data_IF_701428272029
#
_entry.id   IF_701428272029
#
_cell.length_a   1.000
_cell.length_b   1.000
_cell.length_c   1.000
_cell.angle_alpha   90.00
_cell.angle_beta   90.00
_cell.angle_gamma   90.00
#
_symmetry.space_group_name_H-M   'P 1'
#
loop_
_entity.id
_entity.type
_entity.pdbx_description
1 polymer ?
#
# COMPACT_ATOMS: atom_id res chain seq x y z
N UNK A 1 5.15 -9.31 4.88
CA UNK A 1 4.91 -9.86 3.36
C UNK A 1 3.83 -9.71 2.53
N UNK A 2 3.26 -9.98 1.57
CA UNK A 2 1.97 -9.82 0.89
C UNK A 2 0.88 -9.91 1.58
N UNK A 3 1.03 -11.50 2.02
CA UNK A 3 0.09 -12.42 3.35
C UNK A 3 0.36 -11.69 4.22
N UNK A 4 -0.12 -10.80 4.75
CA UNK A 4 -0.02 -9.92 6.28
C UNK A 4 -1.51 -10.57 7.04
N UNK A 5 -2.01 -11.25 6.88
CA UNK A 5 -2.62 -12.19 7.90
C UNK A 5 -2.00 -13.52 8.71
N UNK A 6 -1.17 -13.94 7.44
CA UNK A 6 0.20 -14.80 8.05
C UNK A 6 1.40 -14.23 8.83
N UNK A 7 0.78 -13.61 9.44
CA UNK A 7 2.02 -13.27 10.51
C UNK A 7 2.51 -14.15 11.38
N UNK A 8 3.79 -14.84 11.41
CA UNK A 8 4.43 -15.50 11.74
C UNK A 8 4.71 -15.36 13.43
N UNK A 9 4.38 -14.02 14.04
CA UNK A 9 4.90 -13.83 15.73
C UNK A 9 4.19 -13.75 16.11
N UNK A 10 4.53 -14.11 17.14
CA UNK A 10 3.92 -14.45 18.74
C UNK A 10 3.49 -13.79 19.70
N UNK A 11 2.18 -13.68 20.69
CA UNK A 11 2.67 -13.32 22.04
C UNK A 11 1.49 -13.92 22.54
N UNK A 12 2.29 -14.11 23.95
CA UNK A 12 1.48 -15.47 25.09
C UNK A 12 1.31 -14.46 25.87
N UNK A 13 0.44 -14.89 26.66
CA UNK A 13 -0.42 -13.47 27.49
C UNK A 13 0.14 -14.59 29.07
N UNK A 14 0.05 -13.73 29.87
CA UNK A 14 1.30 -14.50 31.07
C UNK A 14 1.53 -13.41 32.12
N UNK A 15 1.53 -13.70 32.95
CA UNK A 15 1.86 -12.94 34.52
C UNK A 15 3.22 -12.57 34.46
N UNK A 16 3.76 -11.41 34.68
CA UNK A 16 5.01 -11.03 34.97
C UNK A 16 5.52 -9.72 35.77
N UNK A 17 6.69 -8.40 35.81
CA UNK A 17 6.77 -7.67 36.56
C UNK A 17 7.29 -7.26 35.96
N UNK A 18 6.83 -5.37 36.07
CA UNK A 18 6.81 -4.42 35.08
C UNK A 18 7.37 -2.71 36.26
N UNK A 19 8.41 -2.38 35.89
CA UNK A 19 8.27 -1.49 36.90
C UNK A 19 8.09 -1.69 38.62
N UNK A 20 9.08 -2.85 38.77
CA UNK A 20 8.48 -3.42 40.25
C UNK A 20 7.00 -4.11 40.57
N UNK A 21 6.12 -4.06 39.71
CA UNK A 21 4.99 -4.68 40.06
C UNK A 21 4.50 -5.86 39.23
N UNK A 22 4.01 -6.52 39.89
CA UNK A 22 3.40 -7.46 39.02
C UNK A 22 1.98 -6.99 38.27
N UNK A 23 2.11 -7.33 36.86
CA UNK A 23 1.17 -6.87 36.18
C UNK A 23 0.98 -8.64 35.21
N UNK A 24 -0.17 -8.62 34.35
CA UNK A 24 -0.65 -9.41 32.61
C UNK A 24 -0.32 -8.52 31.87
N UNK A 25 0.80 -9.59 30.97
CA UNK A 25 1.43 -8.45 29.74
C UNK A 25 1.28 -10.13 29.01
N UNK A 26 2.47 -9.61 28.20
CA UNK A 26 3.09 -10.84 27.12
C UNK A 26 4.36 -10.97 26.72
N UNK A 27 4.54 -12.11 26.97
CA UNK A 27 6.07 -12.16 26.36
C UNK A 27 5.58 -12.22 24.58
N UNK A 28 6.55 -11.95 23.91
CA UNK A 28 6.16 -11.53 22.55
C UNK A 28 7.83 -11.94 21.68
N UNK A 29 7.67 -12.96 20.55
CA UNK A 29 8.82 -13.19 19.93
C UNK A 29 8.52 -12.65 18.38
N UNK A 30 9.58 -12.28 18.10
CA UNK A 30 9.55 -11.75 16.39
C UNK A 30 10.79 -11.84 15.52
N UNK A 31 10.26 -12.21 14.27
CA UNK A 31 11.91 -11.81 13.32
C UNK A 31 11.27 -10.90 12.17
N UNK A 32 11.00 -9.52 12.45
CA UNK A 32 10.87 -8.63 10.87
C UNK A 32 11.84 -8.06 10.36
N UNK A 33 11.84 -7.95 8.86
CA UNK A 33 12.83 -7.37 8.30
C UNK A 33 11.83 -6.68 7.61
N UNK A 34 13.12 -5.31 6.84
CA UNK A 34 12.53 -4.44 5.94
C UNK A 34 11.95 -3.36 7.22
N UNK A 35 11.75 -3.28 8.15
CA UNK A 35 11.15 -2.40 8.63
C UNK A 35 12.03 -0.80 8.37
N UNK A 36 10.94 0.10 8.10
CA UNK A 36 11.41 1.59 7.87
C UNK A 36 11.84 1.96 8.85
N UNK A 37 12.94 2.97 9.24
CA UNK A 37 13.04 3.86 10.18
C UNK A 37 13.53 2.81 11.73
N UNK A 38 13.43 1.54 11.42
CA UNK A 38 13.86 0.82 12.51
C UNK A 38 15.21 1.17 13.13
N UNK A 39 16.42 1.57 12.57
CA UNK A 39 17.54 1.91 13.04
C UNK A 39 17.76 2.79 13.54
N UNK A 40 16.72 3.90 13.66
CA UNK A 40 16.91 5.55 14.36
C UNK A 40 15.40 5.68 14.77
N UNK A 41 14.74 4.69 15.10
CA UNK A 41 13.36 4.53 16.07
C UNK A 41 13.13 4.45 17.37
N UNK A 42 12.25 5.40 17.98
CA UNK A 42 12.03 5.28 19.95
C UNK A 42 11.74 4.36 20.05
N UNK A 43 10.09 3.92 19.19
CA UNK A 43 9.37 3.12 19.25
C UNK A 43 9.25 2.80 18.26
N UNK A 44 9.02 0.98 18.34
CA UNK A 44 8.28 0.02 17.41
C UNK A 44 7.04 -0.21 17.38
N UNK A 45 6.23 -0.10 16.54
CA UNK A 45 5.04 -0.67 15.91
C UNK A 45 5.37 -1.77 15.70
N UNK A 46 4.78 -2.67 16.05
CA UNK A 46 4.89 -4.18 16.44
C UNK A 46 3.29 -4.84 16.18
N UNK A 47 3.26 -5.61 14.99
CA UNK A 47 2.20 -6.36 15.30
C UNK A 47 2.00 -8.03 15.27
N UNK A 48 1.66 -8.85 15.91
CA UNK A 48 1.74 -10.11 16.20
C UNK A 48 0.53 -10.51 16.54
N UNK A 49 0.30 -12.12 16.30
CA UNK A 49 -0.69 -13.12 16.82
C UNK A 49 -0.88 -12.95 18.50
N UNK A 50 -1.37 -12.38 18.90
CA UNK A 50 -1.87 -12.97 20.24
C UNK A 50 -2.49 -14.50 20.92
N UNK A 51 -2.16 -14.94 21.86
CA UNK A 51 -2.90 -16.23 22.54
C UNK A 51 -2.66 -16.10 23.93
N UNK A 52 -4.09 -16.73 24.19
CA UNK A 52 -4.16 -16.65 25.76
C UNK A 52 -4.08 -18.46 26.37
N UNK A 53 -3.05 -18.90 26.32
CA UNK A 53 -3.65 -20.36 26.83
C UNK A 53 -3.94 -20.60 28.15
N UNK A 54 -3.32 -20.12 29.23
CA UNK A 54 -3.56 -20.10 30.40
C UNK A 54 -5.30 -19.39 30.92
N UNK A 55 -5.97 -18.73 29.75
CA UNK A 55 -7.36 -18.06 29.96
C UNK A 55 -7.53 -16.77 31.27
N UNK A 56 -6.52 -16.61 31.34
CA UNK A 56 -5.69 -15.02 32.18
C UNK A 56 -6.91 -13.83 32.01
N UNK A 57 -7.33 -13.91 30.74
CA UNK A 57 -7.87 -12.73 30.18
C UNK A 57 -9.23 -13.01 29.75
N UNK A 58 -9.37 -14.54 29.74
CA UNK A 58 -11.21 -14.76 29.42
C UNK A 58 -10.94 -16.36 28.57
N UNK A 59 -12.41 -17.19 28.32
CA UNK A 59 -12.26 -18.49 27.58
C UNK A 59 -11.86 -18.67 26.35
N UNK A 60 -11.44 -17.53 25.72
CA UNK A 60 -10.77 -17.50 24.19
C UNK A 60 -9.50 -17.17 24.45
N UNK A 61 -8.67 -18.48 24.05
CA UNK A 61 -6.99 -18.89 23.48
C UNK A 61 -6.75 -17.97 22.49
N UNK A 62 -7.08 -18.56 21.19
CA UNK A 62 -6.67 -17.42 20.04
C UNK A 62 -7.33 -16.13 19.72
N UNK A 63 -6.50 -14.94 20.52
CA UNK A 63 -6.97 -13.77 20.64
C UNK A 63 -7.01 -12.82 19.12
N UNK A 64 -5.65 -13.11 18.16
CA UNK A 64 -5.81 -13.06 17.42
C UNK A 64 -5.00 -11.56 17.03
N UNK A 65 -5.19 -10.92 15.75
CA UNK A 65 -3.91 -10.32 15.65
C UNK A 65 -3.88 -8.72 16.30
N UNK A 66 -2.98 -8.12 16.79
CA UNK A 66 -2.74 -7.32 17.93
C UNK A 66 -1.61 -6.71 17.61
N UNK A 67 -1.80 -5.21 18.11
CA UNK A 67 -0.32 -4.36 17.68
C UNK A 67 -0.53 -3.53 19.01
N UNK A 68 1.27 -3.54 19.26
CA UNK A 68 1.74 -3.04 20.20
C UNK A 68 2.88 -1.77 19.89
N UNK A 69 3.04 -0.67 21.13
CA UNK A 69 3.77 0.47 20.86
C UNK A 69 5.44 -0.07 22.07
N UNK A 70 6.24 -0.57 21.46
CA UNK A 70 7.58 -1.01 22.19
C UNK A 70 8.29 -0.27 21.77
N UNK A 71 9.24 0.51 23.29
CA UNK A 71 10.13 1.35 23.50
C UNK A 71 11.46 0.64 22.34
N UNK A 72 11.99 1.33 21.73
CA UNK A 72 13.03 0.56 20.74
C UNK A 72 14.11 0.40 22.04
N UNK A 73 14.35 1.06 22.85
CA UNK A 73 15.80 0.15 24.01
C UNK A 73 15.18 -0.92 25.21
N UNK A 74 13.68 -1.19 24.79
CA UNK A 74 12.95 -1.97 26.05
C UNK A 74 13.70 -3.39 26.13
N UNK A 75 14.51 -4.01 26.98
CA UNK A 75 14.95 -5.01 27.31
C UNK A 75 14.63 -6.88 26.52
N UNK A 76 15.66 -7.13 25.58
CA UNK A 76 15.32 -8.05 24.96
C UNK A 76 14.86 -7.57 23.26
N UNK A 77 15.03 -6.07 23.19
CA UNK A 77 14.92 -6.10 21.81
C UNK A 77 15.95 -6.06 20.96
N UNK A 78 15.91 -6.71 20.35
CA UNK A 78 17.08 -6.24 18.99
C UNK A 78 17.07 -5.41 17.86
N UNK A 79 17.80 -4.29 17.54
CA UNK A 79 17.81 -3.92 15.79
C UNK A 79 18.88 -3.93 15.42
N UNK A 80 18.64 -5.04 13.97
CA UNK A 80 20.11 -5.12 13.28
C UNK A 80 20.72 -3.95 12.50
N UNK A 81 21.56 -4.19 11.15
CA UNK A 81 22.37 -3.65 10.73
C UNK A 81 21.03 -3.18 9.33
N UNK A 82 21.83 -1.80 8.99
CA UNK A 82 21.12 -1.11 8.28
C UNK A 82 20.92 -2.00 7.25
N UNK A 83 19.78 -1.71 6.51
CA UNK A 83 19.70 -2.28 4.90
C UNK A 83 19.54 -0.99 3.65
N UNK A 84 20.16 -1.15 2.35
CA UNK A 84 20.48 -0.23 1.82
C UNK A 84 19.50 -0.74 0.68
N UNK A 85 17.97 0.10 0.74
CA UNK A 85 17.27 -0.36 -0.71
C UNK A 85 17.83 0.17 -1.72
N UNK A 86 18.35 -0.53 -2.52
CA UNK A 86 18.63 0.67 -3.91
C UNK A 86 19.71 1.19 -3.51
N UNK A 87 20.50 1.23 -3.23
CA UNK A 87 22.08 2.68 -2.88
C UNK A 87 20.62 3.77 -2.19
N UNK A 88 19.86 3.98 -1.85
CA UNK A 88 19.09 5.31 -1.46
C UNK A 88 19.12 5.36 0.09
N UNK A 89 19.33 6.43 0.91
CA UNK A 89 19.81 6.75 2.27
C UNK A 89 18.76 6.31 3.27
N UNK A 90 17.74 5.81 2.94
CA UNK A 90 16.52 5.27 3.81
C UNK A 90 17.21 4.71 5.23
N UNK A 91 16.73 4.89 6.55
CA UNK A 91 17.25 4.09 7.26
C UNK A 91 16.46 2.65 7.54
N UNK A 92 16.53 1.83 7.03
CA UNK A 92 15.40 0.20 6.99
C UNK A 92 16.52 -0.90 7.55
N UNK A 93 15.85 -1.44 8.33
CA UNK A 93 16.47 -2.66 8.57
C UNK A 93 15.72 -3.20 10.03
N UNK A 94 16.03 -4.40 10.29
CA UNK A 94 15.52 -5.62 11.02
C UNK A 94 15.27 -5.00 12.31
N UNK A 95 14.43 -5.73 12.75
CA UNK A 95 13.59 -6.01 14.11
C UNK A 95 13.97 -7.24 14.87
N UNK A 96 14.21 -7.88 15.87
CA UNK A 96 13.98 -9.26 16.65
C UNK A 96 14.16 -8.72 18.47
N UNK A 97 12.84 -10.07 18.78
CA UNK A 97 12.87 -10.17 19.94
C UNK A 97 12.42 -11.60 20.59
N UNK A 98 12.71 -12.35 21.06
CA UNK A 98 12.47 -13.09 21.70
C UNK A 98 12.25 -13.37 23.05
N UNK A 99 11.02 -13.93 23.14
CA UNK A 99 10.18 -13.73 24.54
C UNK A 99 10.43 -12.66 25.88
N UNK A 100 10.10 -11.38 24.88
CA UNK A 100 10.27 -10.24 25.21
C UNK A 100 8.98 -9.41 26.18
N UNK A 101 8.87 -9.73 27.78
CA UNK A 101 8.04 -9.44 27.98
C UNK A 101 7.48 -7.90 27.76
N UNK A 102 6.22 -7.57 27.69
CA UNK A 102 5.43 -6.40 27.41
C UNK A 102 4.15 -6.18 28.39
N UNK A 103 4.09 -4.95 29.25
CA UNK A 103 2.91 -5.09 29.95
C UNK A 103 1.55 -4.85 28.47
N UNK A 104 0.30 -5.29 28.99
CA UNK A 104 -0.81 -4.87 28.48
C UNK A 104 -1.15 -3.12 28.44
N UNK A 105 -0.37 -2.58 28.81
CA UNK A 105 -0.45 -0.39 28.82
C UNK A 105 0.28 -0.67 27.08
N UNK A 106 1.42 -1.62 26.96
CA UNK A 106 2.11 -1.40 25.69
C UNK A 106 0.64 -1.54 24.20
N UNK A 107 0.01 -2.72 24.49
CA UNK A 107 -0.87 -3.01 23.86
C UNK A 107 -1.80 -1.83 23.25
N UNK A 108 -2.06 -1.45 21.79
CA UNK A 108 -2.76 -0.37 21.40
C UNK A 108 -4.48 -0.59 22.15
N UNK A 109 -4.77 0.13 22.87
CA UNK A 109 -6.32 -0.06 22.88
C UNK A 109 -6.05 -1.11 24.10
N UNK A 110 -5.07 -1.74 25.29
CA UNK A 110 -4.87 -2.69 26.06
C UNK A 110 -5.51 -3.80 25.92
N UNK A 111 -6.13 -4.10 27.33
CA UNK A 111 -7.19 -5.13 26.86
C UNK A 111 -7.96 -5.41 26.00
N UNK A 112 -8.94 -4.28 25.32
CA UNK A 112 -9.73 -3.88 24.83
C UNK A 112 -9.22 -4.10 23.18
N UNK A 113 -8.14 -3.66 22.67
CA UNK A 113 -7.03 -3.84 21.47
C UNK A 113 -6.69 -5.32 21.14
N UNK A 114 -6.72 -6.20 22.45
CA UNK A 114 -5.99 -7.29 21.79
C UNK A 114 -7.44 -8.24 20.35
N UNK A 115 -6.79 -8.67 19.72
CA UNK A 115 -7.12 -9.18 18.40
C UNK A 115 -8.07 -8.20 17.15
N UNK A 116 -7.56 -6.67 17.54
CA UNK A 116 -8.34 -5.83 16.61
C UNK A 116 -7.03 -5.45 15.63
N UNK A 117 -6.10 -5.77 16.04
CA UNK A 117 -4.70 -5.05 15.25
C UNK A 117 -5.13 -5.17 13.67
N UNK A 118 -5.96 -6.18 13.52
CA UNK A 118 -6.04 -6.30 12.01
C UNK A 118 -6.71 -5.13 11.12
N UNK A 119 -7.83 -5.02 12.09
CA UNK A 119 -8.49 -3.92 11.39
C UNK A 119 -8.18 -2.60 11.92
N UNK A 120 -7.40 -2.52 12.37
CA UNK A 120 -6.36 -0.96 13.12
C UNK A 120 -5.19 -0.94 11.75
N UNK A 121 -4.99 -2.15 11.36
CA UNK A 121 -3.46 -1.90 10.40
C UNK A 121 -4.06 -1.39 8.40
N UNK A 122 -5.79 -2.23 8.62
CA UNK A 122 -6.05 -1.82 7.50
C UNK A 122 -6.55 -0.73 7.63
N UNK A 123 -7.13 0.31 8.20
CA UNK A 123 -7.98 1.29 8.56
C UNK A 123 -6.58 2.98 8.21
N UNK A 124 -5.39 2.22 8.60
CA UNK A 124 -4.26 3.20 8.34
C UNK A 124 -3.67 3.32 7.15
N UNK A 125 -3.39 1.70 7.13
CA UNK A 125 -2.74 1.33 5.84
C UNK A 125 -3.38 1.90 4.15
N UNK A 126 -4.68 2.13 4.71
CA UNK A 126 -5.77 2.60 3.41
C UNK A 126 -5.77 3.83 2.99
N UNK A 127 -5.03 4.61 4.18
CA UNK A 127 -5.91 5.95 4.50
C UNK A 127 -3.79 6.51 3.84
N UNK A 128 -3.30 5.84 4.61
CA UNK A 128 -1.45 6.14 4.06
C UNK A 128 -1.25 5.77 2.75
N UNK A 129 -2.03 4.84 2.05
CA UNK A 129 -1.67 4.44 0.82
C UNK A 129 -2.23 5.48 -0.10
N UNK A 130 -3.41 6.25 0.34
CA UNK A 130 -3.87 7.59 -0.67
C UNK A 130 -2.72 8.49 -0.71
N UNK A 131 -2.33 8.95 0.28
CA UNK A 131 -1.25 9.98 0.80
C UNK A 131 -0.06 9.95 -0.16
N UNK A 132 0.47 9.31 0.52
CA UNK A 132 1.90 9.14 0.87
C UNK A 132 2.54 8.82 -0.38
N UNK A 133 2.01 7.91 -1.39
CA UNK A 133 2.85 7.15 -2.06
C UNK A 133 2.42 8.12 -3.80
N UNK A 134 0.82 8.16 -3.92
CA UNK A 134 0.38 9.66 -5.29
C UNK A 134 1.29 10.17 -4.83
N UNK A 135 1.68 11.10 -3.45
CA UNK A 135 2.37 12.54 -3.74
C UNK A 135 3.99 12.27 -3.67
N UNK A 136 4.30 11.39 -3.44
CA UNK A 136 5.68 11.14 -3.77
C UNK A 136 6.25 11.14 -5.39
N UNK A 137 5.08 10.45 -6.08
CA UNK A 137 5.50 10.06 -7.48
C UNK A 137 4.50 11.38 -8.17
N UNK A 138 3.77 11.90 -8.02
CA UNK A 138 3.45 13.48 -8.04
C UNK A 138 4.97 14.46 -8.11
N UNK A 139 5.45 14.51 -7.15
CA UNK A 139 6.39 15.26 -6.73
C UNK A 139 7.87 14.70 -8.05
N UNK A 140 8.11 13.36 -8.12
CA UNK A 140 8.78 12.89 -8.94
C UNK A 140 8.81 13.12 -10.72
N UNK A 141 7.04 13.03 -10.42
CA UNK A 141 7.13 13.41 -11.56
C UNK A 141 6.48 15.12 -12.39
N UNK A 142 6.02 16.20 -11.39
CA UNK A 142 6.76 17.42 -11.83
C UNK A 142 8.36 17.40 -11.76
N UNK A 143 9.16 17.16 -10.79
CA UNK A 143 10.16 17.47 -11.32
C UNK A 143 10.87 16.93 -12.67
N UNK A 144 10.41 15.98 -13.57
CA UNK A 144 10.77 15.68 -14.51
C UNK A 144 10.06 16.23 -15.59
N UNK A 145 8.55 16.77 -15.82
CA UNK A 145 8.11 17.53 -16.17
C UNK A 145 8.95 18.55 -16.41
N UNK A 146 9.44 19.38 -15.62
CA UNK A 146 10.30 20.76 -14.87
C UNK A 146 11.64 20.89 -15.77
N UNK A 147 12.40 19.93 -15.56
CA UNK A 147 13.67 19.58 -15.80
C UNK A 147 14.05 18.99 -16.81
N UNK A 148 13.38 17.86 -17.27
CA UNK A 148 13.22 17.32 -18.50
C UNK A 148 12.78 18.97 -19.72
N UNK A 149 11.80 19.04 -19.85
CA UNK A 149 11.16 20.30 -20.54
C UNK A 149 12.43 21.61 -20.91
N UNK A 150 12.44 21.92 -19.65
CA UNK A 150 13.85 23.03 -19.27
C UNK A 150 14.85 22.42 -20.12
N UNK A 151 15.48 21.61 -20.41
CA UNK A 151 16.69 21.04 -20.84
C UNK A 151 16.51 20.66 -21.69
N UNK A 152 15.17 20.04 -22.60
CA UNK A 152 15.12 19.86 -24.30
C UNK A 152 14.82 21.09 -24.85
N UNK A 153 14.56 22.71 -24.00
CA UNK A 153 15.01 23.78 -24.90
C UNK A 153 15.89 24.30 -24.65
N UNK A 154 16.63 23.79 -24.20
CA UNK A 154 18.17 24.72 -23.88
C UNK A 154 19.31 24.22 -25.05
N UNK A 155 18.94 22.43 -24.54
CA UNK A 155 20.06 21.93 -25.43
C UNK A 155 19.57 21.49 -27.19
N UNK A 156 20.76 22.04 -27.82
CA UNK A 156 20.64 22.19 -29.13
C UNK A 156 21.25 21.39 -30.09
N UNK A 157 20.86 20.97 -30.82
CA UNK A 157 21.49 19.98 -32.03
C UNK A 157 21.34 19.85 -33.39
N UNK A 158 21.78 19.72 -34.43
CA UNK A 158 21.27 19.81 -35.64
C UNK A 158 20.64 21.23 -35.87
N UNK A 159 21.30 22.51 -35.20
CA UNK A 159 21.22 24.03 -35.07
C UNK A 159 19.55 23.95 -34.51
N UNK A 160 19.25 23.51 -33.95
CA UNK A 160 17.72 23.93 -33.10
C UNK A 160 17.37 23.16 -31.95
N UNK A 161 16.90 23.85 -31.18
CA UNK A 161 16.18 22.93 -29.87
C UNK A 161 15.42 21.39 -30.04
N UNK A 162 16.14 20.47 -29.18
CA UNK A 162 15.83 19.56 -29.11
C UNK A 162 14.56 19.15 -29.45
N UNK A 163 13.76 20.26 -28.36
CA UNK A 163 12.49 20.00 -28.26
C UNK A 163 11.47 20.34 -29.65
N UNK A 164 12.06 20.49 -31.13
CA UNK A 164 11.63 20.76 -32.11
C UNK A 164 11.25 19.55 -32.99
N UNK A 165 11.77 18.33 -32.58
CA UNK A 165 11.78 17.06 -32.96
C UNK A 165 10.94 16.19 -32.46
N UNK A 166 10.11 15.81 -33.45
CA UNK A 166 8.57 15.23 -33.03
C UNK A 166 8.86 14.07 -32.17
N UNK A 167 9.73 13.04 -32.23
CA UNK A 167 9.67 12.13 -31.51
C UNK A 167 10.07 12.31 -29.67
N UNK A 168 10.69 13.72 -29.79
CA UNK A 168 11.32 14.51 -28.01
C UNK A 168 10.22 15.17 -28.22
N UNK A 169 9.12 15.84 -28.74
CA UNK A 169 8.01 16.52 -28.69
C UNK A 169 6.67 15.50 -28.41
N UNK A 170 6.77 14.13 -28.82
CA UNK A 170 5.67 12.85 -28.23
C UNK A 170 6.20 12.62 -27.01
N UNK A 171 7.23 12.26 -26.22
CA UNK A 171 7.74 12.00 -25.45
C UNK A 171 7.59 13.04 -24.38
N UNK A 172 7.88 14.76 -24.31
CA UNK A 172 7.23 15.62 -23.73
C UNK A 172 5.88 15.64 -22.97
N UNK A 173 4.96 15.41 -24.28
CA UNK A 173 3.70 15.29 -24.55
C UNK A 173 3.27 13.90 -23.04
N UNK A 174 3.64 13.26 -23.38
CA UNK A 174 3.56 12.40 -22.64
C UNK A 174 3.75 12.45 -21.22
N UNK A 175 4.66 12.66 -21.38
CA UNK A 175 5.54 13.14 -19.71
C UNK A 175 4.73 14.10 -18.87
N UNK A 176 3.86 15.07 -19.71
CA UNK A 176 2.91 16.32 -19.17
C UNK A 176 1.59 15.45 -18.89
N UNK A 177 1.10 14.37 -19.73
CA UNK A 177 -0.17 14.22 -19.68
C UNK A 177 -0.55 13.31 -18.16
N UNK A 178 1.27 12.84 -17.97
CA UNK A 178 1.07 11.67 -16.93
C UNK A 178 0.94 12.18 -15.96
N UNK A 179 1.63 13.21 -15.82
CA UNK A 179 1.96 13.85 -14.52
C UNK A 179 0.81 14.33 -14.12
N UNK A 180 0.18 15.46 -15.06
CA UNK A 180 -1.43 15.73 -14.70
C UNK A 180 -2.25 15.05 -14.08
N UNK A 181 -2.66 13.44 -14.77
CA UNK A 181 -3.15 12.48 -14.22
C UNK A 181 -2.67 11.81 -12.60
N UNK A 182 -1.18 11.80 -12.42
CA UNK A 182 -0.59 11.31 -11.24
C UNK A 182 -1.71 12.90 -10.01
N UNK A 183 -1.00 13.67 -10.94
CA UNK A 183 -1.44 15.03 -9.97
C UNK A 183 -2.79 15.18 -9.29
N UNK A 184 -3.84 14.69 -10.59
CA UNK A 184 -5.33 14.60 -10.39
C UNK A 184 -5.92 13.83 -9.37
N UNK A 185 -5.16 12.22 -9.74
CA UNK A 185 -5.95 11.10 -8.80
C UNK A 185 -5.21 11.26 -7.31
N UNK A 186 -3.84 11.70 -7.00
CA UNK A 186 -3.47 12.06 -6.05
C UNK A 186 -4.38 13.38 -5.28
N UNK A 187 -5.08 14.10 -5.56
CA UNK A 187 -5.79 15.23 -4.88
C UNK A 187 -7.03 14.82 -4.66
N UNK A 188 -7.47 14.01 -5.81
CA UNK A 188 -9.16 13.36 -5.59
C UNK A 188 -8.58 12.25 -4.24
N UNK A 189 -7.76 12.00 -4.46
CA UNK A 189 -7.67 10.55 -3.23
C UNK A 189 -7.38 11.11 -1.96
N UNK A 190 -6.89 12.60 -1.88
CA UNK A 190 -6.35 13.14 -0.32
C UNK A 190 -7.92 13.95 0.31
N UNK A 191 -8.43 14.39 -1.14
CA UNK A 191 -9.66 15.02 -0.91
C UNK A 191 -10.93 14.47 -0.32
N UNK A 192 -10.97 13.16 -0.96
CA UNK A 192 -11.47 11.72 -0.38
C UNK A 192 -11.60 11.42 1.66
N UNK A 193 -10.22 11.73 1.64
CA UNK A 193 -9.96 11.69 2.88
C UNK A 193 -10.21 12.59 4.19
N UNK A 194 -10.03 13.57 3.39
CA UNK A 194 -10.25 14.81 4.04
C UNK A 194 -11.94 15.01 4.32
N UNK A 195 -12.89 14.48 3.17
CA UNK A 195 -14.35 14.49 3.76
C UNK A 195 -14.53 13.36 4.56
N UNK A 196 -13.45 12.76 5.00
CA UNK A 196 -13.91 11.19 6.07
C UNK A 196 -14.21 10.05 5.54
N UNK A 197 -13.77 9.89 4.00
CA UNK A 197 -14.06 8.99 3.33
C UNK A 197 -12.95 7.88 3.71
N UNK A 198 -13.43 6.48 3.24
CA UNK A 198 -12.36 5.04 3.88
C UNK A 198 -12.00 4.41 2.34
N UNK A 199 -11.70 4.95 1.50
CA UNK A 199 -11.20 5.00 0.25
C UNK A 199 -10.61 3.89 -0.19
N UNK A 200 -10.58 2.41 0.03
CA UNK A 200 -9.81 0.80 0.10
C UNK A 200 -9.66 0.92 -1.02
N UNK A 201 -10.51 1.06 -1.62
CA UNK A 201 -9.87 0.24 -3.40
C UNK A 201 -9.78 1.47 -4.34
N UNK A 202 -9.81 2.79 -4.55
CA UNK A 202 -9.05 3.94 -4.57
C UNK A 202 -8.05 4.31 -4.21
N UNK A 203 -8.04 4.16 -3.06
CA UNK A 203 -6.18 4.22 -2.36
C UNK A 203 -5.69 3.40 -3.34
N UNK A 204 -5.78 1.92 -3.64
CA UNK A 204 -4.81 1.19 -4.60
C UNK A 204 -4.57 1.16 -5.54
N UNK A 205 -5.78 1.54 -6.50
CA UNK A 205 -6.04 2.16 -7.30
C UNK A 205 -4.75 3.84 -7.93
N UNK A 206 -4.78 4.62 -7.18
CA UNK A 206 -4.11 5.70 -6.99
C UNK A 206 -3.05 5.23 -6.74
N UNK A 207 -2.20 4.57 -5.61
CA UNK A 207 -1.07 4.00 -5.57
C UNK A 207 -0.58 3.56 -6.90
N UNK A 208 -0.82 2.57 -7.86
CA UNK A 208 -0.67 1.64 -8.37
C UNK A 208 -0.36 2.42 -9.92
N UNK A 209 -1.26 3.18 -9.72
CA UNK A 209 -1.24 4.15 -11.50
C UNK A 209 0.11 5.31 -11.13
N UNK A 210 -0.26 5.80 -10.08
CA UNK A 210 0.85 7.00 -9.51
C UNK A 210 2.52 6.67 -9.80
N UNK A 211 2.56 5.00 -9.12
CA UNK A 211 3.87 4.30 -8.91
C UNK A 211 4.09 4.43 -10.25
N UNK A 212 3.54 3.11 -11.43
CA UNK A 212 3.70 2.78 -12.24
C UNK A 212 3.86 3.90 -13.39
N UNK A 213 3.20 4.94 -13.92
CA UNK A 213 3.41 6.05 -14.31
C UNK A 213 4.75 6.78 -14.54
N UNK A 214 4.96 6.90 -12.60
CA UNK A 214 6.20 7.99 -12.82
C UNK A 214 7.37 7.23 -13.48
N UNK A 215 7.56 5.90 -13.00
CA UNK A 215 8.67 5.18 -13.35
C UNK A 215 8.86 5.20 -14.98
N UNK A 216 7.55 4.89 -15.75
CA UNK A 216 7.33 5.63 -17.05
C UNK A 216 8.09 6.72 -17.38
N UNK A 217 7.21 7.76 -16.60
CA UNK A 217 8.05 9.12 -16.69
C UNK A 217 9.31 9.26 -16.63
N UNK A 218 9.92 8.79 -15.23
CA UNK A 218 11.44 9.00 -15.60
C UNK A 218 12.49 8.28 -16.14
N UNK A 219 11.77 6.76 -16.84
CA UNK A 219 12.31 6.66 -18.15
C UNK A 219 12.51 7.37 -19.40
N UNK A 220 11.24 7.58 -19.79
CA UNK A 220 10.74 8.72 -20.83
C UNK A 220 12.29 10.02 -20.86
N UNK A 221 11.81 10.82 -19.51
CA UNK A 221 12.92 11.90 -19.68
C UNK A 221 13.97 11.30 -19.42
N UNK A 222 14.61 9.70 -18.92
CA UNK A 222 16.41 9.81 -19.38
C UNK A 222 16.27 9.39 -20.85
N UNK A 223 15.64 9.08 -21.74
CA UNK A 223 15.87 9.38 -22.91
C UNK A 223 15.54 10.58 -23.66
N UNK A 224 15.48 11.35 -23.17
CA UNK A 224 15.48 12.88 -23.61
C UNK A 224 16.73 13.17 -23.13
N UNK A 225 17.27 13.74 -21.78
CA UNK A 225 18.64 14.14 -21.65
C UNK A 225 19.43 12.72 -22.17
N UNK A 226 19.17 11.92 -22.45
CA UNK A 226 20.42 11.05 -23.17
C UNK A 226 21.60 10.69 -22.74
N UNK A 227 22.65 10.79 -23.34
CA UNK A 227 23.92 10.75 -22.33
C UNK A 227 24.16 11.24 -21.08
N UNK A 228 23.51 11.95 -20.88
CA UNK A 228 23.22 12.93 -19.39
C UNK A 228 22.55 11.97 -18.26
N UNK A 229 21.58 10.65 -18.76
CA UNK A 229 20.97 10.49 -18.08
C UNK A 229 21.09 8.64 -17.81
N UNK A 230 22.23 8.91 -18.36
CA UNK A 230 23.24 7.39 -18.62
C UNK A 230 24.40 7.39 -17.22
N UNK A 231 25.06 8.79 -17.00
CA UNK A 231 26.06 8.94 -16.54
C UNK A 231 25.98 9.89 -14.73
N UNK A 232 26.50 8.93 -14.09
CA UNK A 232 26.22 9.26 -12.77
C UNK A 232 26.70 11.02 -12.31
N UNK A 233 26.03 11.55 -11.33
CA UNK A 233 26.72 12.83 -11.45
C UNK A 233 26.13 14.18 -10.72
N UNK A 234 26.17 14.81 -10.45
CA UNK A 234 25.12 16.31 -10.26
C UNK A 234 24.20 16.98 -11.71
N UNK A 235 25.14 16.49 -12.85
CA UNK A 235 24.20 16.70 -14.16
C UNK A 235 23.02 15.82 -14.65
N UNK A 236 22.38 14.59 -13.98
CA UNK A 236 22.07 13.72 -14.31
C UNK A 236 20.81 13.86 -12.71
N UNK A 237 19.99 14.88 -13.06
CA UNK A 237 18.74 14.74 -12.12
C UNK A 237 17.81 13.94 -11.87
N UNK A 238 17.64 12.95 -13.10
CA UNK A 238 16.60 11.49 -12.58
C UNK A 238 17.24 10.81 -12.37
N UNK A 239 18.74 9.91 -12.07
CA UNK A 239 19.48 9.13 -11.68
C UNK A 239 19.03 8.42 -10.76
N UNK A 240 18.77 9.69 -9.69
CA UNK A 240 18.05 9.08 -8.14
C UNK A 240 16.52 8.75 -8.17
N UNK A 241 15.91 9.04 -8.98
CA UNK A 241 14.81 8.94 -9.48
C UNK A 241 14.30 7.67 -9.62
N UNK A 242 14.93 7.37 -11.03
CA UNK A 242 14.91 6.24 -11.53
C UNK A 242 15.71 4.86 -10.55
N UNK A 243 16.10 5.31 -10.01
CA UNK A 243 16.62 3.95 -8.86
C UNK A 243 15.79 3.50 -7.90
N UNK A 244 14.72 4.59 -7.16
CA UNK A 244 14.08 4.88 -6.28
C UNK A 244 12.35 4.47 -6.51
N UNK A 245 12.13 5.00 -7.88
CA UNK A 245 11.02 3.99 -8.67
C UNK A 245 10.75 2.74 -8.21
N UNK A 246 11.42 1.41 -8.48
CA UNK A 246 11.13 -0.01 -7.90
C UNK A 246 10.65 0.07 -6.33
N UNK A 247 11.30 0.83 -5.37
CA UNK A 247 10.41 0.78 -4.30
C UNK A 247 9.43 1.11 -3.96
N UNK A 248 9.14 2.32 -4.67
CA UNK A 248 7.67 2.57 -4.47
C UNK A 248 6.53 1.87 -5.04
N UNK A 249 6.94 0.79 -5.65
CA UNK A 249 6.05 -0.36 -6.44
C UNK A 249 6.05 -1.54 -5.63
N UNK A 250 6.74 -1.84 -4.89
CA UNK A 250 7.10 -2.71 -3.96
C UNK A 250 6.44 -2.62 -2.38
N UNK A 251 7.05 -1.45 -2.07
CA UNK A 251 6.10 -1.29 -0.61
C UNK A 251 4.73 -0.88 -0.34
N UNK A 252 3.87 -0.67 -0.09
CA UNK A 252 2.53 -0.67 0.76
C UNK A 252 1.58 -1.28 -0.01
N UNK A 253 1.65 -2.61 -0.33
CA UNK A 253 1.44 -3.80 -0.73
C UNK A 253 2.18 -3.48 -2.83
N UNK A 254 2.48 -4.45 -2.77
CA UNK A 254 3.26 -4.85 -4.35
C UNK A 254 2.17 -4.76 -4.90
N UNK A 255 2.28 -4.24 -6.41
CA UNK A 255 1.33 -3.67 -7.21
C UNK A 255 0.84 -4.68 -8.00
N UNK A 256 1.43 -6.19 -8.26
CA UNK A 256 1.16 -7.36 -8.59
C UNK A 256 -0.54 -7.63 -7.05
N UNK A 257 -0.21 -7.37 -6.06
CA UNK A 257 -0.72 -8.20 -5.03
C UNK A 257 -1.84 -7.28 -5.36
N UNK A 258 -1.59 -5.73 -5.42
CA UNK A 258 -2.86 -4.74 -5.28
C UNK A 258 -3.76 -4.55 -6.45
N UNK A 259 -3.28 -4.97 -7.89
CA UNK A 259 -3.86 -5.19 -8.70
C UNK A 259 -4.69 -6.14 -8.91
N UNK A 260 -4.35 -7.61 -8.53
CA UNK A 260 -5.01 -8.71 -8.57
C UNK A 260 -5.78 -8.86 -7.29
N UNK A 261 -5.42 -8.43 -5.59
CA UNK A 261 -6.48 -8.41 -4.90
C UNK A 261 -7.17 -7.39 -3.91
N UNK A 262 -6.31 -6.75 -4.24
CA UNK A 262 -7.59 -5.41 -3.86
C UNK A 262 -8.30 -4.45 -4.95
N UNK A 263 -7.62 -4.17 -6.49
CA UNK A 263 -7.96 -3.60 -7.45
C UNK A 263 -9.42 -4.65 -7.79
N UNK A 264 -8.96 -5.76 -8.38
CA UNK A 264 -10.22 -6.65 -8.64
C UNK A 264 -10.39 -7.40 -8.10
N UNK A 265 -9.77 -8.21 -6.77
CA UNK A 265 -10.85 -8.99 -6.05
C UNK A 265 -12.18 -8.01 -4.81
N UNK A 266 -11.15 -7.23 -4.56
CA UNK A 266 -12.42 -6.09 -3.60
C UNK A 266 -12.88 -5.57 -3.98
N UNK A 267 -12.49 -4.50 -5.26
CA UNK A 267 -13.16 -3.80 -6.09
C UNK A 267 -14.41 -4.55 -6.68
N UNK A 268 -14.41 -5.95 -7.54
CA UNK A 268 -15.52 -6.77 -7.82
C UNK A 268 -16.39 -6.81 -6.89
N UNK A 269 -15.82 -7.40 -5.59
CA UNK A 269 -17.09 -7.81 -4.89
C UNK A 269 -17.97 -6.31 -4.00
N UNK A 270 -16.87 -5.42 -4.07
CA UNK A 270 -18.00 -4.11 -3.41
C UNK A 270 -18.33 -3.13 -4.47
N UNK A 271 -18.23 -3.18 -6.03
CA UNK A 271 -18.61 -2.29 -7.07
C UNK A 271 -19.90 -2.98 -7.84
N UNK A 272 -19.73 -4.43 -7.65
CA UNK A 272 -20.71 -5.34 -8.31
C UNK A 272 -21.73 -5.69 -7.58
N UNK A 273 -23.25 -5.30 -8.54
CA UNK A 273 -24.80 -4.86 -7.83
C UNK A 273 -24.87 -6.00 -6.94
N UNK A 274 -24.24 -7.27 -7.18
CA UNK A 274 -25.23 -8.97 -6.39
C UNK A 274 -23.28 -9.51 -5.94
N UNK A 275 -22.75 -9.48 -6.07
CA UNK A 275 -21.80 -10.22 -6.56
C UNK A 275 -21.28 -10.73 -4.50
N UNK A 276 -21.73 -9.64 -3.46
CA UNK A 276 -20.99 -9.96 -2.21
C UNK A 276 -22.23 -10.39 -1.57
N UNK A 277 -23.87 -10.01 -2.17
CA UNK A 277 -24.96 -11.18 -1.72
C UNK A 277 -25.19 -12.60 -1.89
N UNK A 278 -24.41 -12.56 -3.54
CA UNK A 278 -24.30 -13.77 -4.04
C UNK A 278 -23.35 -14.70 -2.88
N UNK A 279 -22.15 -14.29 -2.46
CA UNK A 279 -21.20 -15.00 -1.66
C UNK A 279 -21.81 -15.18 -0.70
N UNK A 280 -22.48 -14.28 0.37
CA UNK A 280 -22.86 -14.37 1.74
C UNK A 280 -24.24 -15.30 1.31
N UNK A 281 -24.95 -15.63 0.42
CA UNK A 281 -25.88 -16.58 -0.01
C UNK A 281 -25.45 -17.79 0.23
N UNK A 282 -24.15 -18.21 -0.92
CA UNK A 282 -23.85 -19.60 -0.63
C UNK A 282 -22.72 -19.95 0.56
N UNK A 283 -22.54 -18.88 1.27
CA UNK A 283 -22.03 -19.07 3.01
C UNK A 283 -23.04 -19.42 3.60
N UNK A 284 -24.45 -19.37 3.32
CA UNK A 284 -25.37 -19.22 4.69
C UNK A 284 -25.56 -21.05 5.34
N UNK A 285 -25.53 -20.40 6.61
CA UNK A 285 -25.44 -22.19 7.27
C UNK A 285 -27.06 -22.82 6.89
N UNK A 286 -27.72 -21.88 6.47
CA UNK A 286 -29.45 -22.22 6.13
C UNK A 286 -28.85 -22.85 4.68
N UNK A 287 -28.78 -23.94 4.01
CA UNK A 287 -28.63 -24.31 2.96
C UNK A 287 -29.87 -24.16 2.54
N UNK A 288 -31.04 -24.17 2.55
CA UNK A 288 -32.04 -23.89 1.79
C UNK A 288 -32.50 -22.57 1.27
N UNK A 289 -32.41 -21.87 2.37
CA UNK A 289 -32.78 -20.08 2.40
C UNK A 289 -31.56 -19.89 1.65
N UNK A 290 -30.07 -20.27 1.72
CA UNK A 290 -29.01 -20.30 0.69
C UNK A 290 -29.23 -20.03 -0.77
N UNK A 291 -29.94 -21.24 -1.13
CA UNK A 291 -29.82 -22.02 -2.85
C UNK A 291 -31.16 -21.19 -3.32
N UNK A 292 -32.42 -20.58 -2.15
CA UNK A 292 -33.31 -19.87 -2.69
C UNK A 292 -33.08 -18.32 -3.04
N UNK A 293 -31.73 -17.57 -2.21
CA UNK A 293 -31.98 -16.71 -2.21
C UNK A 293 -30.28 -15.95 -3.57
N UNK A 294 -29.49 -17.44 -3.54
CA UNK A 294 -28.44 -17.90 -4.16
C UNK A 294 -28.88 -17.79 -6.44
N UNK A 295 -30.15 -18.22 -6.14
CA UNK A 295 -31.27 -18.66 -7.24
C UNK A 295 -31.25 -17.13 -7.91
N UNK A 296 -32.07 -16.42 -6.86
CA UNK A 296 -32.68 -15.58 -7.66
C UNK A 296 -31.68 -14.01 -7.61
N UNK A 297 -30.80 -14.18 -7.05
CA UNK A 297 -29.59 -13.65 -7.17
C UNK A 297 -28.77 -13.51 -8.68
N UNK A 298 -28.31 -14.71 -8.72
CA UNK A 298 -27.96 -15.80 -10.30
C UNK A 298 -28.82 -15.04 -11.22
N UNK A 299 -30.33 -15.36 -11.23
CA UNK A 299 -31.12 -14.78 -12.26
C UNK A 299 -31.23 -13.06 -12.59
N UNK A 300 -31.05 -12.25 -11.63
CA UNK A 300 -30.84 -10.38 -11.44
C UNK A 300 -29.29 -10.62 -12.34
N UNK A 301 -28.56 -11.35 -12.02
CA UNK A 301 -26.90 -11.03 -12.13
C UNK A 301 -26.87 -11.59 -13.61
N UNK A 302 -27.74 -12.50 -14.61
CA UNK A 302 -27.52 -12.77 -15.72
C UNK A 302 -28.39 -11.63 -16.52
N UNK A 303 -29.57 -11.18 -16.22
CA UNK A 303 -30.37 -10.18 -16.88
C UNK A 303 -29.25 -8.88 -16.28
N UNK A 304 -28.60 -8.60 -15.70
CA UNK A 304 -27.90 -7.66 -15.98
C UNK A 304 -26.80 -7.48 -16.50
N UNK A 305 -26.22 -9.10 -16.73
CA UNK A 305 -25.15 -9.25 -17.72
C UNK A 305 -25.55 -9.19 -19.14
N UNK A 306 -26.56 -9.65 -19.77
CA UNK A 306 -27.67 -9.47 -21.01
C UNK A 306 -27.24 -7.59 -21.32
N UNK A 307 -28.37 -6.67 -19.88
CA UNK A 307 -28.43 -5.72 -20.36
C UNK A 307 -27.18 -4.88 -20.72
N UNK A 308 -25.95 -5.06 -19.99
CA UNK A 308 -24.95 -4.49 -19.76
C UNK A 308 -24.17 -4.72 -21.16
N UNK A 309 -24.27 -6.01 -21.86
CA UNK A 309 -23.82 -6.62 -23.34
C UNK A 309 -24.46 -5.46 -24.11
N UNK A 310 -26.08 -5.74 -24.15
CA UNK A 310 -26.70 -4.91 -25.33
C UNK A 310 -26.45 -3.33 -25.15
N UNK A 311 -26.28 -2.71 -23.86
CA UNK A 311 -26.10 -1.16 -24.25
C UNK A 311 -24.13 -1.00 -24.54
N UNK A 312 -23.70 -1.94 -24.17
CA UNK A 312 -22.62 -2.05 -24.61
C UNK A 312 -21.97 -1.63 -26.71
N UNK A 313 -22.96 -2.63 -27.07
CA UNK A 313 -23.16 -3.26 -27.80
C UNK A 313 -24.14 -1.77 -29.41
N UNK A 314 -25.18 -1.41 -27.93
CA UNK A 314 -25.56 -0.17 -28.96
C UNK A 314 -24.63 1.24 -28.98
N UNK A 315 -24.13 1.55 -27.92
CA UNK A 315 -22.97 2.66 -27.61
C UNK A 315 -22.00 1.90 -28.64
N UNK A 316 -21.69 1.16 -28.65
CA UNK A 316 -20.43 0.65 -30.02
C UNK A 316 -21.08 0.99 -31.46
N UNK A 317 -22.29 0.52 -31.31
CA UNK A 317 -22.47 1.22 -33.33
C UNK A 317 -23.19 2.73 -33.03
N UNK A 318 -23.79 3.19 -32.27
CA UNK A 318 -24.03 4.65 -32.41
C UNK A 318 -22.77 5.67 -32.25
N UNK A 319 -21.68 5.03 -31.91
CA UNK A 319 -20.73 6.17 -31.41
C UNK A 319 -20.21 6.65 -30.54
N UNK A 320 -21.73 6.81 -29.77
CA UNK A 320 -21.91 7.42 -28.56
C UNK A 320 -20.84 6.60 -27.12
N UNK A 321 -19.58 7.25 -26.92
CA UNK A 321 -19.28 6.80 -25.85
C UNK A 321 -19.30 7.30 -24.28
#
# INVERSE_FOLDING_TARGET
>A
GSDASSIPDIGIICKGEWKGKECIGLKVTWDKRYITLAPICTVLGLAFRAFDPDNLLGPKTDLGITCALIPAKHPGVSIGDRHMPLTVQWPNGPTRGKDVFIPLSFVIGEKNGLGNGWRMLMECLSAGRAISLPSSNAGIAQLAVKTVGAYSRIRTQFNTSISNFEGVAEKLGKIAIECYAIDSTRKLAASAIDLGEKPSVISAIAKVHSTEKAREIVTMGMDVIGGKGICHGPSNFLAEAHIQTPISITVEGANILTKSLIIFGQGSVRCHPYLYEIIKAAENPDQEKGLETFDSLFKKQSINLIKNLSLNLLSGLSGYV
#
